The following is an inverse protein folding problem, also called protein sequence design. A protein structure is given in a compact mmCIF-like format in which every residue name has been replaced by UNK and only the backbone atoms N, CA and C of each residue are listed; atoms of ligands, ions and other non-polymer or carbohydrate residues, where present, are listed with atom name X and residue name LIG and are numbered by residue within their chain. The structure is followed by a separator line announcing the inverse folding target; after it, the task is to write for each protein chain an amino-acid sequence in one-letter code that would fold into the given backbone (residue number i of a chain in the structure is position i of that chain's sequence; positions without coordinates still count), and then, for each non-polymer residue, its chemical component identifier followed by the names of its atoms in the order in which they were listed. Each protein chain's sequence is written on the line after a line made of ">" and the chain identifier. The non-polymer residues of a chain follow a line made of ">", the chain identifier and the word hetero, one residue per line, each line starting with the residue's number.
data_IF_297974319908
#
_entry.id   IF_297974319908
#
_cell.length_a   1.000
_cell.length_b   1.000
_cell.length_c   1.000
_cell.angle_alpha   90.00
_cell.angle_beta   90.00
_cell.angle_gamma   90.00
#
_symmetry.space_group_name_H-M   'P 1'
#
loop_
_entity.id
_entity.type
_entity.pdbx_description
1 polymer ?
#
# COMPACT_ATOMS: atom_id res chain seq x y z
N UNK A 1 2.36 24.77 28.21
CA UNK A 1 1.63 24.98 27.16
C UNK A 1 1.06 23.72 26.73
N UNK A 2 0.54 22.96 26.57
CA UNK A 2 -0.12 21.68 25.99
C UNK A 2 0.48 21.66 24.48
N UNK A 3 1.35 21.15 24.40
CA UNK A 3 1.83 20.35 23.18
C UNK A 3 0.49 19.34 22.74
N UNK A 4 -0.65 20.40 21.66
CA UNK A 4 -1.77 19.51 20.99
C UNK A 4 -1.27 18.84 20.00
N UNK A 5 -1.03 17.55 20.27
CA UNK A 5 -0.25 16.85 19.12
C UNK A 5 -1.45 16.86 17.90
N UNK A 6 -1.34 16.92 17.06
CA UNK A 6 -2.58 17.07 15.98
C UNK A 6 -2.89 15.60 16.20
N UNK A 7 -3.88 15.23 16.21
CA UNK A 7 -4.31 13.95 15.86
C UNK A 7 -4.18 13.92 14.63
N UNK A 8 -3.79 12.48 14.22
CA UNK A 8 -4.08 12.03 12.77
C UNK A 8 -5.15 10.84 12.59
N UNK A 9 -5.87 10.15 11.53
CA UNK A 9 -6.60 9.05 10.86
C UNK A 9 -6.19 8.82 10.05
N UNK A 10 -5.70 7.57 9.51
CA UNK A 10 -5.91 7.15 8.00
C UNK A 10 -6.48 6.06 7.77
N UNK A 11 -7.20 6.07 6.64
CA UNK A 11 -7.69 4.95 5.85
C UNK A 11 -7.03 4.37 4.96
N UNK A 12 -7.14 2.77 4.47
CA UNK A 12 -6.43 2.33 3.39
C UNK A 12 -7.89 1.57 2.54
N UNK A 13 -7.92 1.87 1.45
CA UNK A 13 -8.59 0.84 0.51
C UNK A 13 -7.52 0.21 -0.07
N UNK A 14 -7.35 -0.77 0.38
CA UNK A 14 -6.57 -2.35 0.09
C UNK A 14 -7.63 -2.74 -1.93
N UNK A 15 -7.74 -2.46 -2.70
CA UNK A 15 -7.99 -2.86 -3.88
C UNK A 15 -7.34 -3.83 -4.37
N UNK A 16 -8.38 -4.49 -5.39
CA UNK A 16 -7.13 -5.54 -6.37
C UNK A 16 -6.67 -4.86 -7.01
N UNK A 17 -7.52 -3.82 -8.23
CA UNK A 17 -6.60 -2.90 -9.13
C UNK A 17 -6.22 -1.94 -8.36
N UNK A 18 -6.29 -1.37 -7.82
CA UNK A 18 -6.24 0.40 -7.38
C UNK A 18 -6.46 0.05 -5.26
N UNK A 19 -5.55 0.88 -4.79
CA UNK A 19 -5.37 1.11 -3.50
C UNK A 19 -5.78 2.83 -3.31
N UNK A 20 -6.18 3.72 -2.01
CA UNK A 20 -6.47 4.42 -1.99
C UNK A 20 -6.12 4.84 -0.62
N UNK A 21 -5.45 5.80 -0.25
CA UNK A 21 -5.49 6.12 1.52
C UNK A 21 -5.91 7.64 1.25
N UNK A 22 -6.99 7.86 2.60
CA UNK A 22 -7.27 9.13 3.00
C UNK A 22 -7.01 9.18 4.45
N UNK A 23 -6.50 10.35 4.74
CA UNK A 23 -6.10 10.97 5.91
C UNK A 23 -7.27 12.42 6.34
N UNK A 24 -7.38 12.42 7.33
CA UNK A 24 -7.84 13.41 8.41
C UNK A 24 -6.84 13.76 9.60
N UNK A 25 -7.07 15.25 9.39
CA UNK A 25 -6.36 16.23 10.86
C UNK A 25 -7.76 16.46 11.58
N UNK A 26 -7.48 16.32 13.40
CA UNK A 26 -8.16 16.84 13.57
C UNK A 26 -7.47 18.19 13.95
N UNK A 27 -8.43 19.29 13.80
CA UNK A 27 -8.17 20.61 13.76
C UNK A 27 -9.60 21.28 14.02
N UNK A 28 -9.32 22.43 15.04
CA UNK A 28 -10.33 23.09 16.17
C UNK A 28 -11.24 21.86 16.73
N UNK A 29 -12.35 21.67 16.43
CA UNK A 29 -13.20 20.54 17.13
C UNK A 29 -14.19 19.67 16.11
N UNK A 30 -13.16 19.40 15.19
CA UNK A 30 -13.84 18.70 13.55
C UNK A 30 -12.41 17.72 13.05
N UNK A 31 -12.83 17.23 12.16
CA UNK A 31 -11.62 15.79 11.35
C UNK A 31 -12.28 16.44 10.21
N UNK A 32 -10.88 17.10 9.65
CA UNK A 32 -10.85 17.58 7.79
C UNK A 32 -10.44 16.88 7.28
N UNK A 33 -10.50 16.49 6.21
CA UNK A 33 -9.93 15.97 5.37
C UNK A 33 -8.58 16.25 4.65
N UNK A 34 -7.13 16.27 4.75
CA UNK A 34 -5.89 16.31 4.86
C UNK A 34 -5.23 15.57 3.42
N UNK A 35 -5.94 14.29 2.56
CA UNK A 35 -5.32 13.87 2.19
C UNK A 35 -6.28 12.59 1.09
N UNK A 36 -6.36 12.38 -0.05
CA UNK A 36 -6.75 11.60 -0.79
C UNK A 36 -6.02 10.88 -2.07
N UNK A 37 -5.89 9.81 -1.67
CA UNK A 37 -4.92 9.21 -3.34
C UNK A 37 -3.69 9.78 -3.25
N UNK A 38 -3.69 9.48 -4.54
CA UNK A 38 -1.99 10.39 -4.97
C UNK A 38 -2.12 12.17 -5.16
N UNK A 39 -1.40 12.95 -5.85
CA UNK A 39 -1.34 14.30 -6.22
C UNK A 39 -2.32 14.88 -7.26
N UNK A 40 -3.06 14.01 -7.90
CA UNK A 40 -4.39 14.49 -8.73
C UNK A 40 -5.45 13.99 -8.04
N UNK A 41 -5.58 13.51 -6.53
CA UNK A 41 -6.48 12.94 -6.07
C UNK A 41 -6.91 11.35 -6.65
N UNK A 42 -6.53 11.02 -6.86
CA UNK A 42 -6.59 9.58 -7.56
C UNK A 42 -6.40 8.45 -6.80
N UNK A 43 -7.34 7.02 -7.25
CA UNK A 43 -6.73 6.14 -6.49
C UNK A 43 -5.31 5.92 -6.95
N UNK A 44 -4.23 4.51 -6.27
CA UNK A 44 -2.69 4.35 -6.57
C UNK A 44 -2.88 3.13 -6.87
N UNK A 45 -2.27 2.84 -8.64
CA UNK A 45 -2.59 1.30 -9.21
C UNK A 45 -1.52 0.30 -7.74
N UNK A 46 -2.60 -1.10 -7.61
CA UNK A 46 -1.98 -2.03 -6.97
C UNK A 46 -0.98 -2.31 -7.70
N UNK A 47 0.17 -1.65 -8.62
CA UNK A 47 1.06 -2.90 -8.91
C UNK A 47 2.23 -2.77 -8.42
N UNK A 48 3.32 -3.89 -8.73
CA UNK A 48 4.58 -3.98 -8.34
C UNK A 48 5.56 -4.88 -9.24
N UNK A 49 6.26 -3.91 -9.96
CA UNK A 49 7.33 -4.60 -10.58
C UNK A 49 8.77 -4.94 -10.15
N UNK A 50 8.94 -5.97 -10.16
CA UNK A 50 10.27 -6.48 -9.80
C UNK A 50 11.27 -7.02 -10.45
N UNK A 51 12.38 -6.30 -10.62
CA UNK A 51 13.55 -6.44 -12.14
C UNK A 51 14.15 -7.34 -11.79
N UNK A 52 14.18 -8.47 -12.79
CA UNK A 52 14.70 -10.15 -12.83
C UNK A 52 15.73 -9.92 -12.68
N UNK A 53 16.75 -9.13 -12.98
CA UNK A 53 18.95 -8.83 -13.14
C UNK A 53 18.95 -8.15 -11.75
N UNK A 54 18.37 -7.06 -11.63
CA UNK A 54 18.96 -6.06 -9.84
C UNK A 54 18.17 -6.23 -9.28
N UNK A 55 16.55 -7.00 -9.12
CA UNK A 55 16.00 -6.20 -7.95
C UNK A 55 15.13 -5.53 -7.52
N UNK A 56 15.44 -4.76 -8.61
CA UNK A 56 14.87 -3.36 -8.05
C UNK A 56 13.13 -3.32 -8.63
N UNK A 57 12.61 -2.60 -7.25
CA UNK A 57 11.00 -2.31 -7.02
C UNK A 57 10.37 -0.93 -7.55
N UNK A 58 9.64 -1.14 -8.83
CA UNK A 58 8.42 -0.53 -9.00
C UNK A 58 7.34 -0.72 -8.51
N UNK A 59 6.44 0.73 -8.22
CA UNK A 59 5.17 0.54 -7.17
C UNK A 59 4.43 1.86 -8.31
N UNK A 60 3.09 1.28 -8.16
CA UNK A 60 2.09 2.34 -8.43
C UNK A 60 1.75 2.65 -9.41
N UNK A 61 1.73 4.68 -9.41
CA UNK A 61 2.09 4.78 -10.90
C UNK A 61 2.66 4.93 -11.42
N UNK A 62 4.11 4.82 -11.16
CA UNK A 62 5.23 5.17 -12.08
C UNK A 62 4.90 3.88 -12.00
N UNK A 63 5.26 2.41 -11.82
CA UNK A 63 4.66 1.56 -12.64
C UNK A 63 3.91 0.75 -13.59
N UNK A 64 2.76 1.49 -13.33
CA UNK A 64 1.62 2.18 -13.78
C UNK A 64 1.94 2.27 -15.65
N UNK A 65 2.40 3.33 -15.32
CA UNK A 65 2.80 4.18 -16.17
C UNK A 65 4.05 4.03 -17.43
N UNK A 66 5.20 3.08 -16.79
CA UNK A 66 5.87 2.63 -17.65
C UNK A 66 5.92 1.03 -17.44
N UNK A 67 4.45 0.22 -17.90
CA UNK A 67 3.80 -1.25 -17.80
C UNK A 67 4.53 -1.83 -18.84
N UNK A 68 5.03 -1.23 -20.25
CA UNK A 68 5.41 -1.33 -21.34
C UNK A 68 6.45 -2.36 -21.49
N UNK A 69 7.35 -1.46 -20.69
CA UNK A 69 8.83 -0.84 -20.46
C UNK A 69 9.20 -2.34 -19.40
N UNK A 70 8.54 -2.04 -18.48
CA UNK A 70 8.43 -2.97 -17.33
C UNK A 70 8.13 -4.61 -17.26
N UNK A 71 7.41 -4.70 -18.29
CA UNK A 71 6.63 -5.98 -18.60
C UNK A 71 7.87 -6.73 -18.95
N UNK A 72 8.71 -6.58 -19.45
CA UNK A 72 10.18 -7.22 -20.50
C UNK A 72 10.99 -7.51 -19.39
N UNK A 73 11.61 -6.47 -18.94
CA UNK A 73 12.20 -6.87 -17.75
C UNK A 73 12.39 -7.42 -16.29
N UNK A 74 10.99 -6.82 -16.18
CA UNK A 74 10.38 -6.94 -14.36
C UNK A 74 9.44 -8.37 -14.44
N UNK A 75 9.49 -9.31 -13.27
CA UNK A 75 8.18 -9.74 -12.72
C UNK A 75 6.83 -8.92 -12.63
N UNK A 76 6.05 -8.20 -13.64
CA UNK A 76 4.99 -8.03 -13.75
C UNK A 76 3.79 -7.75 -13.14
N UNK A 77 3.34 -7.96 -11.90
CA UNK A 77 2.64 -8.15 -11.04
C UNK A 77 1.56 -6.86 -10.97
N UNK A 78 0.06 -6.87 -11.58
CA UNK A 78 -0.83 -5.86 -11.99
C UNK A 78 -1.87 -5.98 -11.01
N UNK A 79 -1.98 -6.86 -9.93
CA UNK A 79 -3.09 -7.40 -9.27
C UNK A 79 -2.54 -8.02 -8.37
N UNK A 80 -1.92 -7.57 -6.60
CA UNK A 80 -1.32 -7.83 -5.67
C UNK A 80 -2.28 -8.90 -4.93
N UNK A 81 -3.40 -8.80 -4.56
CA UNK A 81 -4.53 -8.98 -4.20
C UNK A 81 -4.79 -10.29 -4.48
N UNK A 82 -4.68 -10.84 -5.95
CA UNK A 82 -5.22 -11.83 -6.74
C UNK A 82 -4.09 -13.17 -6.32
N UNK A 83 -2.87 -12.73 -5.83
CA UNK A 83 -2.01 -13.84 -5.17
C UNK A 83 -2.23 -14.56 -4.16
N UNK A 84 -3.30 -13.78 -3.47
CA UNK A 84 -3.58 -13.71 -2.16
C UNK A 84 -4.51 -15.48 -1.83
N UNK A 85 -5.09 -15.67 -3.24
CA UNK A 85 -5.24 -17.18 -3.17
C UNK A 85 -4.96 -18.32 -3.71
N UNK A 86 -3.36 -18.10 -4.33
CA UNK A 86 -3.03 -18.76 -5.34
C UNK A 86 -1.83 -19.37 -4.25
N UNK A 87 -1.19 -20.79 -4.45
CA UNK A 87 0.21 -20.93 -4.16
C UNK A 87 1.18 -20.37 -4.41
N UNK A 88 1.42 -18.85 -4.79
CA UNK A 88 2.50 -18.00 -5.57
C UNK A 88 3.66 -17.59 -5.07
N UNK A 89 4.93 -18.33 -5.31
CA UNK A 89 6.25 -17.49 -4.84
C UNK A 89 6.92 -17.44 -5.64
N UNK A 90 8.02 -16.79 -6.15
CA UNK A 90 9.01 -16.85 -7.60
C UNK A 90 10.55 -16.15 -6.42
N UNK A 91 11.13 -16.86 -7.15
CA UNK A 91 12.62 -16.39 -7.08
C UNK A 91 13.37 -15.26 -7.77
N UNK A 92 13.80 -14.22 -7.72
CA UNK A 92 13.85 -13.31 -8.64
C UNK A 92 15.00 -12.68 -7.97
N UNK A 93 16.09 -12.20 -8.65
CA UNK A 93 17.43 -11.83 -8.04
C UNK A 93 17.76 -12.46 -6.94
N UNK A 94 17.93 -13.65 -7.10
CA UNK A 94 18.07 -14.21 -5.65
C UNK A 94 17.36 -13.95 -3.99
N UNK A 95 16.04 -13.70 -4.31
CA UNK A 95 14.65 -12.94 -3.51
C UNK A 95 13.90 -14.16 -3.48
N UNK A 96 13.50 -14.71 -2.78
CA UNK A 96 12.30 -15.11 -2.92
C UNK A 96 11.51 -14.43 -2.25
N UNK A 97 10.15 -13.93 -3.48
CA UNK A 97 8.88 -13.45 -3.50
C UNK A 97 7.77 -14.00 -3.18
N UNK A 98 6.96 -13.82 -1.95
CA UNK A 98 5.72 -14.43 -1.87
C UNK A 98 4.73 -13.42 -1.73
N UNK A 99 3.59 -13.59 -1.99
CA UNK A 99 2.22 -12.48 -2.00
C UNK A 99 2.36 -11.26 -0.73
N UNK A 100 2.67 -11.59 0.67
CA UNK A 100 3.02 -10.66 1.86
C UNK A 100 4.54 -9.95 1.06
N UNK A 101 5.33 -10.56 0.97
CA UNK A 101 6.90 -9.50 0.37
C UNK A 101 5.82 -8.06 -0.77
N UNK A 102 5.03 -8.77 -2.00
CA UNK A 102 4.64 -7.74 -2.87
C UNK A 102 3.51 -6.91 -2.44
N UNK A 103 3.08 -7.47 -1.27
CA UNK A 103 1.85 -6.49 -0.92
C UNK A 103 2.55 -5.69 0.09
N UNK A 104 3.71 -5.47 0.66
CA UNK A 104 4.67 -5.01 1.34
C UNK A 104 5.01 -3.91 1.09
N UNK A 105 4.99 -3.82 -0.56
CA UNK A 105 5.63 -2.76 -1.09
C UNK A 105 4.56 -2.30 -2.00
N UNK A 106 3.27 -2.42 -1.93
CA UNK A 106 2.30 -1.70 -2.15
C UNK A 106 2.06 -0.72 -1.43
N UNK A 107 2.05 -1.22 0.61
CA UNK A 107 1.65 -0.32 1.58
C UNK A 107 3.04 0.67 1.73
N UNK A 108 4.47 0.34 1.49
CA UNK A 108 5.46 1.23 1.19
C UNK A 108 5.29 2.31 0.34
N UNK A 109 4.59 2.07 -0.58
CA UNK A 109 4.68 3.18 -2.07
C UNK A 109 3.18 3.92 -1.14
N UNK A 110 2.22 3.56 -0.40
CA UNK A 110 0.76 4.56 0.08
C UNK A 110 1.64 5.18 1.16
N UNK A 111 2.62 4.76 1.97
CA UNK A 111 3.35 5.50 2.97
C UNK A 111 3.77 6.70 2.77
N UNK A 112 4.95 6.19 1.56
CA UNK A 112 5.55 7.13 1.14
C UNK A 112 4.71 8.46 0.37
N UNK A 113 3.61 8.15 -0.21
CA UNK A 113 2.93 9.01 -0.97
C UNK A 113 2.20 9.90 0.17
N UNK A 114 1.99 9.10 1.58
CA UNK A 114 1.69 10.11 2.31
C UNK A 114 2.69 11.52 3.09
N UNK A 115 3.85 10.54 3.16
CA UNK A 115 4.70 11.48 3.27
C UNK A 115 5.14 12.57 2.68
N UNK A 116 5.15 12.26 1.46
CA UNK A 116 5.66 13.16 -0.03
C UNK A 116 4.41 14.64 0.72
N UNK A 117 3.24 13.98 0.57
CA UNK A 117 1.82 15.13 0.05
C UNK A 117 1.71 15.92 1.32
N UNK A 118 2.10 14.91 2.63
CA UNK A 118 1.92 15.54 4.18
C UNK A 118 2.79 15.93 5.49
N UNK A 119 4.19 15.36 4.70
CA UNK A 119 5.43 15.62 5.38
C UNK A 119 4.48 14.28 6.97
N UNK A 120 4.26 13.62 7.22
CA UNK A 120 3.06 12.90 7.95
C UNK A 120 4.14 11.47 7.67
N UNK A 121 4.13 10.57 8.79
CA UNK A 121 4.68 9.23 9.23
C UNK A 121 3.16 8.79 9.22
N UNK A 122 2.78 7.64 8.36
CA UNK A 122 1.23 6.82 8.58
C UNK A 122 1.70 6.06 9.39
N UNK A 123 1.89 5.79 10.83
CA UNK A 123 2.07 4.58 11.79
C UNK A 123 0.59 3.63 11.89
N UNK A 124 -0.03 4.37 11.55
CA UNK A 124 -1.23 3.02 11.74
C UNK A 124 -2.60 3.68 10.80
N UNK A 125 -3.58 2.68 10.78
CA UNK A 125 -4.25 3.11 9.33
C UNK A 125 -5.50 1.91 10.26
N UNK A 126 -6.78 2.19 9.33
CA UNK A 126 -7.89 1.01 9.20
C UNK A 126 -7.63 1.34 7.90
N UNK A 127 -8.60 -0.53 7.54
CA UNK A 127 -8.56 -0.82 6.52
C UNK A 127 -9.43 -1.64 5.99
N UNK A 128 -10.45 -0.63 4.77
CA UNK A 128 -11.08 -1.11 4.11
C UNK A 128 -10.73 -2.60 3.34
N UNK A 129 -11.76 -3.72 2.93
CA UNK A 129 -11.37 -4.59 2.62
C UNK A 129 -12.72 -5.27 2.23
N UNK A 130 -13.18 -6.20 1.05
CA UNK A 130 -14.24 -6.62 0.81
C UNK A 130 -14.59 -7.50 1.84
N UNK A 131 -16.22 -7.59 1.89
CA UNK A 131 -16.69 -8.89 2.47
C UNK A 131 -16.65 -10.03 2.35
N UNK A 132 -16.00 -11.23 3.18
CA UNK A 132 -15.91 -12.17 3.00
C UNK A 132 -13.92 -12.85 2.75
N UNK A 133 -13.59 -11.69 3.12
CA UNK A 133 -12.04 -11.56 3.57
C UNK A 133 -11.34 -12.61 4.69
N UNK A 134 -10.79 -13.62 4.59
CA UNK A 134 -10.88 -14.78 5.37
C UNK A 134 -9.77 -14.46 6.23
N UNK A 135 -9.20 -15.07 7.51
CA UNK A 135 -8.28 -14.84 8.92
C UNK A 135 -6.98 -14.86 7.81
N UNK A 136 -6.60 -15.85 6.81
CA UNK A 136 -5.34 -15.83 6.44
C UNK A 136 -5.18 -14.71 5.37
N UNK A 137 -6.06 -14.49 4.79
CA UNK A 137 -5.65 -13.22 3.90
C UNK A 137 -5.56 -11.84 4.63
N UNK A 138 -6.61 -12.17 5.78
CA UNK A 138 -6.19 -10.64 6.79
C UNK A 138 -4.59 -10.60 7.77
N UNK A 139 -4.61 -11.68 7.81
CA UNK A 139 -3.08 -11.87 8.53
C UNK A 139 -1.87 -11.53 7.57
N UNK A 140 -1.84 -12.02 5.74
CA UNK A 140 -0.86 -11.54 5.27
C UNK A 140 -1.55 -9.99 4.92
N UNK A 141 -2.18 -9.37 5.22
CA UNK A 141 -2.26 -7.84 4.95
C UNK A 141 -1.56 -6.88 6.29
N UNK A 142 -1.79 -7.81 8.04
CA UNK A 142 -1.52 -7.62 8.71
C UNK A 142 -0.11 -7.13 8.64
N UNK A 143 0.62 -8.52 7.85
CA UNK A 143 2.23 -8.88 8.31
C UNK A 143 3.18 -7.83 7.12
N UNK A 144 2.37 -7.72 5.54
CA UNK A 144 2.55 -7.05 5.13
C UNK A 144 2.88 -5.26 5.22
N UNK A 145 1.51 -5.04 5.69
CA UNK A 145 1.05 -3.34 6.46
C UNK A 145 2.65 -3.13 7.35
N UNK A 146 2.86 -4.35 8.36
CA UNK A 146 3.99 -3.94 9.72
C UNK A 146 5.27 -3.89 8.87
N UNK A 147 5.70 -4.49 7.85
CA UNK A 147 6.80 -4.34 7.29
C UNK A 147 7.35 -3.27 6.20
N UNK A 148 6.04 -2.51 6.19
CA UNK A 148 5.93 -1.34 5.79
C UNK A 148 5.92 0.12 7.02
N UNK A 149 5.80 -0.54 8.57
CA UNK A 149 5.72 -0.07 9.72
C UNK A 149 4.56 0.86 9.92
N UNK A 150 3.29 0.19 9.09
CA UNK A 150 1.77 0.98 9.43
C UNK A 150 1.56 -0.78 10.24
N UNK A 151 0.92 -0.24 11.26
CA UNK A 151 -0.17 -1.11 12.51
C UNK A 151 -1.29 -0.81 11.85
N UNK A 152 -2.46 -1.86 11.68
CA UNK A 152 -3.73 -2.38 10.89
C UNK A 152 -4.28 -2.18 12.13
N UNK A 153 -5.60 -1.41 12.45
CA UNK A 153 -6.15 -0.97 13.66
C UNK A 153 -7.24 -2.03 13.58
N UNK A 154 -8.22 -1.84 12.76
CA UNK A 154 -9.03 -2.91 12.33
C UNK A 154 -9.37 -3.15 10.97
N UNK A 155 -9.99 -3.39 10.48
CA UNK A 155 -10.58 -4.34 9.31
C UNK A 155 -11.94 -3.61 9.20
N UNK A 156 -12.41 -2.86 7.97
CA UNK A 156 -14.09 -2.54 8.06
C UNK A 156 -14.58 -2.58 7.00
#
# INVERSE_FOLDING_TARGET
>A
MSDTKLKYCFGIDFGTTNCATVGYAYIGNSYEKILYGDDEQRPIPSVVAINKSGGSVHTGREAWERRQELSQECEYISSVKSLFDKEWSRLIAGKLWTPELVAAEVFKCLQQNVYERTSIIMEEAVVAIPVGLNAAKRRILRNAAASAGIKILSFV
#
